data_IF_135622302773
#
_entry.id   IF_135622302773
#
_cell.length_a   1.000
_cell.length_b   1.000
_cell.length_c   1.000
_cell.angle_alpha   90.00
_cell.angle_beta   90.00
_cell.angle_gamma   90.00
#
_symmetry.space_group_name_H-M   'P 1'
#
loop_
_entity.id
_entity.type
_entity.pdbx_description
1 polymer ?
#
# COMPACT_ATOMS: atom_id res chain seq x y z
N UNK A 1 -8.75 5.83 -10.52
CA UNK A 1 -8.45 5.26 -10.38
C UNK A 1 -8.62 4.27 -9.57
N UNK A 2 -8.99 3.41 -8.96
CA UNK A 2 -9.72 2.12 -7.63
C UNK A 2 -8.55 1.80 -7.53
N UNK A 3 -8.22 2.00 -6.04
CA UNK A 3 -7.34 1.28 -5.22
C UNK A 3 -7.51 0.40 -3.82
N UNK A 4 -6.80 -0.91 -3.51
CA UNK A 4 -7.19 -1.55 -2.53
C UNK A 4 -5.43 -1.32 -1.79
N UNK A 5 -5.45 -1.30 -0.29
CA UNK A 5 -4.54 -0.72 0.32
C UNK A 5 -4.41 -1.79 1.47
N UNK A 6 -3.11 -2.58 1.74
CA UNK A 6 -2.77 -3.15 2.79
C UNK A 6 -1.86 -2.22 3.59
N UNK A 7 -1.89 -3.13 5.12
CA UNK A 7 -1.57 -2.03 6.26
C UNK A 7 -0.47 -1.82 6.18
N UNK A 8 0.68 -2.48 5.80
CA UNK A 8 2.24 -1.74 5.35
C UNK A 8 2.27 -0.36 4.91
N UNK A 9 1.56 -0.44 3.42
CA UNK A 9 1.67 0.82 2.71
C UNK A 9 1.10 2.38 3.65
N UNK A 10 0.29 1.80 3.89
CA UNK A 10 -0.44 3.13 4.77
C UNK A 10 0.44 3.29 6.49
N UNK A 11 0.96 2.49 7.08
CA UNK A 11 1.53 2.92 7.93
C UNK A 11 2.75 3.31 7.05
N UNK A 12 3.97 2.90 6.52
CA UNK A 12 4.55 3.39 5.69
C UNK A 12 4.49 5.29 5.54
N UNK A 13 3.36 5.43 4.47
CA UNK A 13 2.92 6.53 3.96
C UNK A 13 2.70 7.44 5.00
N UNK A 14 2.32 7.36 6.43
CA UNK A 14 1.78 8.32 7.09
C UNK A 14 3.36 8.31 7.87
N UNK A 15 4.29 7.57 8.03
CA UNK A 15 5.47 7.81 8.92
C UNK A 15 5.84 8.92 8.14
N UNK A 16 6.02 9.00 6.79
CA UNK A 16 6.52 9.95 5.95
C UNK A 16 5.80 11.54 5.54
N UNK A 17 4.42 11.27 6.41
CA UNK A 17 3.58 12.17 6.06
C UNK A 17 2.89 12.32 4.51
N UNK A 18 2.96 11.20 3.97
CA UNK A 18 2.72 11.49 2.38
C UNK A 18 1.28 10.27 2.07
N UNK A 19 0.39 10.47 3.51
CA UNK A 19 -0.90 9.38 3.16
C UNK A 19 -1.79 9.83 2.30
N UNK A 20 -2.25 10.85 2.40
CA UNK A 20 -2.51 11.96 1.42
C UNK A 20 -2.35 12.30 -0.14
N UNK A 21 -0.78 11.50 -0.39
CA UNK A 21 -0.90 11.41 -1.85
C UNK A 21 -2.03 10.09 -2.32
N UNK A 22 -1.90 9.04 -2.01
CA UNK A 22 -3.35 8.26 -2.13
C UNK A 22 -4.56 9.19 -2.83
N UNK A 23 -5.01 9.74 -1.70
CA UNK A 23 -6.24 11.08 -2.25
C UNK A 23 -5.85 11.77 -3.27
N UNK A 24 -4.90 12.16 -3.44
CA UNK A 24 -4.61 13.22 -4.95
C UNK A 24 -4.42 12.18 -5.97
N UNK A 25 -4.18 11.16 -5.88
CA UNK A 25 -3.48 10.53 -6.94
C UNK A 25 -4.57 9.53 -7.53
N UNK A 26 -5.93 9.21 -6.58
CA UNK A 26 -6.87 7.98 -6.81
C UNK A 26 -8.25 8.64 -6.57
N UNK A 27 -9.26 8.13 -6.91
CA UNK A 27 -10.76 8.27 -6.77
C UNK A 27 -11.00 7.31 -5.89
N UNK A 28 -10.99 6.58 -5.49
CA UNK A 28 -11.46 5.68 -5.03
C UNK A 28 -9.84 4.88 -4.17
N UNK A 29 -10.14 4.86 -2.74
CA UNK A 29 -9.15 4.17 -1.91
C UNK A 29 -9.88 3.94 -0.92
N UNK A 30 -9.65 2.25 -1.04
CA UNK A 30 -10.58 0.99 -0.03
C UNK A 30 -9.55 0.46 0.76
N UNK A 31 -9.63 -0.16 2.14
CA UNK A 31 -9.41 -0.80 2.95
C UNK A 31 -10.10 -2.35 3.36
N UNK A 32 -9.80 -3.06 3.82
CA UNK A 32 -10.76 -4.16 4.63
C UNK A 32 -10.41 -3.58 5.73
N UNK A 33 -11.82 -4.33 6.32
CA UNK A 33 -11.91 -3.95 7.94
C UNK A 33 -11.02 -4.72 8.59
N UNK A 34 -10.31 -5.57 8.08
CA UNK A 34 -8.79 -6.44 8.76
C UNK A 34 -8.21 -5.40 9.15
N UNK A 35 -7.50 -4.52 8.55
CA UNK A 35 -6.75 -3.30 8.06
C UNK A 35 -6.86 -2.48 8.85
N UNK A 36 -8.29 -1.55 8.79
CA UNK A 36 -8.79 -0.84 9.80
C UNK A 36 -8.24 -1.31 11.53
N UNK A 37 -8.82 -2.57 12.01
CA UNK A 37 -8.87 -3.33 13.04
C UNK A 37 -7.39 -3.24 13.91
N UNK A 38 -6.20 -3.59 12.27
CA UNK A 38 -4.69 -3.58 12.78
C UNK A 38 -4.46 -2.30 13.14
N UNK A 39 -4.65 -1.62 12.35
CA UNK A 39 -3.69 0.15 12.48
C UNK A 39 -4.49 0.64 13.42
N UNK A 40 -6.21 1.18 13.41
CA UNK A 40 -6.46 1.66 14.23
C UNK A 40 -6.80 1.31 16.01
N UNK A 41 -6.89 -0.09 15.71
CA UNK A 41 -7.74 -0.35 16.79
C UNK A 41 -6.96 -1.41 17.79
N UNK A 42 -6.05 -2.27 17.05
CA UNK A 42 -4.78 -3.13 17.63
C UNK A 42 -3.70 -2.14 17.82
N UNK A 43 -3.72 -1.48 16.53
CA UNK A 43 -2.21 -0.64 17.19
C UNK A 43 -2.54 1.17 17.43
N UNK A 44 -3.33 1.03 18.40
CA UNK A 44 -3.78 2.24 19.04
C UNK A 44 -2.65 2.97 19.31
N UNK A 45 -2.33 4.69 19.20
CA UNK A 45 -1.23 5.26 19.77
C UNK A 45 0.40 4.77 18.65
N UNK A 46 0.53 3.78 17.84
CA UNK A 46 1.08 3.38 17.21
C UNK A 46 1.34 4.45 15.48
N UNK A 47 2.19 4.26 14.62
CA UNK A 47 2.33 5.26 13.32
C UNK A 47 1.05 4.58 12.73
N UNK A 48 0.45 5.62 12.10
CA UNK A 48 -0.27 5.35 10.99
C UNK A 48 -2.23 5.00 11.73
N UNK A 49 -2.07 5.12 12.89
CA UNK A 49 -3.37 4.73 13.63
C UNK A 49 -4.61 6.29 13.44
N UNK A 50 -3.76 7.91 13.72
CA UNK A 50 -4.32 8.64 14.19
C UNK A 50 -4.35 9.04 12.28
N UNK A 51 -3.93 8.48 12.07
CA UNK A 51 -3.72 9.17 9.97
C UNK A 51 -4.88 8.75 9.65
N UNK A 52 -4.78 7.32 8.94
CA UNK A 52 -5.66 6.69 9.64
C UNK A 52 -7.56 6.63 9.83
N UNK A 53 -7.46 6.98 11.45
CA UNK A 53 -9.04 7.41 11.37
C UNK A 53 -9.68 8.69 10.98
N UNK A 54 -8.65 9.73 10.72
CA UNK A 54 -8.64 11.19 10.53
C UNK A 54 -8.91 10.83 9.14
N UNK A 55 -8.77 10.05 8.14
CA UNK A 55 -8.90 9.89 6.44
C UNK A 55 -9.84 9.52 5.95
N UNK A 56 -10.86 10.70 6.19
CA UNK A 56 -12.26 10.32 5.93
C UNK A 56 -12.78 9.58 4.03
N UNK A 57 -11.92 10.07 3.80
CA UNK A 57 -11.64 9.41 1.97
C UNK A 57 -10.89 8.04 1.92
N UNK A 58 -10.80 7.35 3.08
CA UNK A 58 -10.76 5.91 2.60
C UNK A 58 -11.88 5.28 3.19
N UNK A 59 -12.54 3.95 2.45
CA UNK A 59 -13.53 3.67 2.46
C UNK A 59 -12.96 2.29 3.00
N UNK A 60 -13.57 1.68 4.10
CA UNK A 60 -13.04 0.68 5.53
C UNK A 60 -14.47 -0.32 4.56
N UNK A 61 -14.12 -1.31 4.02
CA UNK A 61 -15.08 -2.62 3.18
C UNK A 61 -15.02 -3.41 4.59
N UNK A 62 -16.06 -4.30 4.74
CA UNK A 62 -16.10 -5.76 5.02
C UNK A 62 -16.23 -6.65 3.86
N UNK A 63 -15.40 -7.92 4.38
CA UNK A 63 -15.29 -8.81 3.48
C UNK A 63 -16.12 -10.16 3.69
N UNK A 64 -17.19 -10.72 2.66
CA UNK A 64 -18.12 -11.92 2.25
C UNK A 64 -17.14 -13.30 2.66
N UNK A 65 -17.08 -13.80 3.95
CA UNK A 65 -16.31 -15.19 4.37
C UNK A 65 -17.04 -16.52 3.92
N UNK A 66 -17.71 -16.05 2.60
CA UNK A 66 -18.69 -17.03 2.58
C UNK A 66 -18.30 -18.62 1.70
N UNK A 67 -16.99 -18.26 0.90
CA UNK A 67 -16.29 -19.22 -0.62
C UNK A 67 -15.53 -19.84 0.29
N UNK A 68 -15.29 -20.96 -0.16
CA UNK A 68 -14.03 -21.94 -0.02
C UNK A 68 -12.90 -21.31 -0.41
N UNK A 69 -11.93 -21.24 0.69
CA UNK A 69 -10.65 -20.61 0.58
C UNK A 69 -9.52 -21.26 -0.74
N UNK A 70 -9.42 -20.89 -1.50
CA UNK A 70 -7.92 -21.10 -2.10
C UNK A 70 -6.82 -21.88 -1.17
N UNK A 71 -6.11 -23.07 -1.87
CA UNK A 71 -5.05 -23.14 -0.46
C UNK A 71 -3.90 -22.46 -0.60
N UNK A 72 -3.18 -21.93 -1.90
CA UNK A 72 -2.66 -20.48 -1.80
C UNK A 72 -2.76 -18.91 -0.64
N UNK A 73 -4.62 -19.29 -0.49
CA UNK A 73 -4.43 -17.90 0.46
C UNK A 73 -4.37 -17.99 2.35
N UNK A 74 -3.76 -19.58 2.53
CA UNK A 74 -4.00 -19.91 3.74
C UNK A 74 -2.54 -19.77 4.47
N UNK A 75 -1.74 -19.22 3.47
CA UNK A 75 -0.73 -18.66 3.71
C UNK A 75 -0.09 -17.17 4.48
N UNK A 76 -1.35 -16.20 4.15
CA UNK A 76 -1.81 -14.98 4.60
C UNK A 76 -1.94 -14.49 5.89
N UNK A 77 -1.69 -13.68 6.54
CA UNK A 77 -2.73 -13.07 7.47
C UNK A 77 -3.61 -12.83 7.31
N UNK A 78 -4.18 -12.84 8.19
CA UNK A 78 -6.06 -11.82 8.12
C UNK A 78 -6.72 -10.66 7.41
N UNK A 79 -5.19 -9.35 7.57
CA UNK A 79 -5.06 -8.78 6.75
C UNK A 79 -5.03 -8.79 5.24
N UNK A 80 -3.91 -9.38 4.98
CA UNK A 80 -3.35 -9.58 3.65
C UNK A 80 -4.20 -10.66 2.91
N UNK A 81 -4.64 -11.67 3.48
CA UNK A 81 -6.34 -12.50 3.11
C UNK A 81 -7.50 -11.55 2.75
N UNK A 82 -7.94 -10.28 3.66
CA UNK A 82 -9.14 -9.80 3.40
C UNK A 82 -8.69 -8.65 2.06
N UNK A 83 -7.62 -8.46 1.75
CA UNK A 83 -6.72 -7.37 0.82
C UNK A 83 -7.20 -7.93 -0.57
N UNK A 84 -6.73 -9.29 -0.47
CA UNK A 84 -7.00 -10.11 -1.81
C UNK A 84 -8.50 -10.52 -1.73
N UNK A 85 -8.82 -11.17 -1.25
CA UNK A 85 -10.44 -11.29 -1.61
C UNK A 85 -11.31 -10.20 -1.96
N UNK A 86 -11.01 -9.31 -1.20
CA UNK A 86 -11.74 -7.87 -1.75
C UNK A 86 -11.27 -7.62 -2.90
N UNK A 87 -10.03 -7.40 -3.46
CA UNK A 87 -9.37 -7.60 -4.85
C UNK A 87 -9.90 -7.99 -5.78
N UNK A 88 -10.24 -9.52 -5.21
CA UNK A 88 -10.94 -10.52 -6.80
C UNK A 88 -12.41 -10.21 -6.90
N UNK A 89 -13.08 -9.53 -5.52
CA UNK A 89 -14.14 -9.12 -5.68
C UNK A 89 -14.81 -8.13 -6.60
N UNK A 90 -13.88 -6.43 -6.11
CA UNK A 90 -14.26 -5.15 -6.59
C UNK A 90 -13.31 -5.49 -7.83
N UNK A 91 -12.05 -5.88 -7.94
CA UNK A 91 -11.27 -5.74 -9.44
C UNK A 91 -10.90 -4.59 -9.64
N UNK A 92 -9.68 -3.90 -8.53
CA UNK A 92 -9.36 -2.59 -8.37
C UNK A 92 -8.19 -2.36 -9.97
N UNK A 93 -7.88 -1.60 -9.61
CA UNK A 93 -7.04 -0.73 -10.92
C UNK A 93 -5.40 -1.35 -10.47
N UNK A 94 -5.69 -0.42 -8.98
CA UNK A 94 -4.20 -1.35 -8.37
C UNK A 94 -4.61 -2.11 -6.43
N UNK A 95 -3.49 -2.89 -6.43
CA UNK A 95 -3.43 -3.71 -5.26
C UNK A 95 -2.43 -2.99 -4.53
N UNK A 96 -2.29 -2.23 -3.23
CA UNK A 96 -1.04 -1.84 -2.69
C UNK A 96 -0.45 -2.59 -1.91
N UNK A 97 0.27 -3.82 -2.16
CA UNK A 97 1.05 -4.43 -1.42
C UNK A 97 2.54 -4.37 -1.16
N UNK A 98 3.32 -4.30 0.32
CA UNK A 98 4.73 -4.03 0.04
C UNK A 98 5.38 -5.58 1.12
N UNK A 99 4.75 -6.48 1.53
CA UNK A 99 4.58 -7.59 1.91
C UNK A 99 5.29 -8.85 0.46
N UNK A 100 6.18 -9.53 0.41
CA UNK A 100 6.99 -9.92 -0.48
C UNK A 100 5.91 -11.60 -0.32
N UNK A 101 5.54 -11.86 0.42
CA UNK A 101 4.81 -13.69 -0.16
C UNK A 101 3.35 -13.45 -0.28
N UNK A 102 2.61 -11.93 0.10
CA UNK A 102 1.20 -10.99 -0.25
C UNK A 102 1.53 -11.02 -1.52
N UNK A 103 2.37 -10.13 -2.15
CA UNK A 103 2.54 -9.98 -3.04
C UNK A 103 2.86 -11.21 -3.86
N UNK A 104 3.53 -12.01 -3.97
CA UNK A 104 3.19 -13.08 -4.67
C UNK A 104 2.07 -13.94 -5.11
N UNK A 105 1.38 -14.03 -4.01
CA UNK A 105 0.03 -14.75 -4.28
C UNK A 105 -1.45 -13.51 -5.00
N UNK A 106 -1.03 -12.58 -4.56
CA UNK A 106 -2.23 -11.48 -5.99
C UNK A 106 -1.49 -11.73 -6.97
N UNK A 107 -0.11 -11.60 -7.34
CA UNK A 107 0.35 -11.65 -8.85
C UNK A 107 -0.11 -12.88 -9.35
N UNK A 108 -0.18 -14.34 -8.22
CA UNK A 108 -0.78 -15.63 -8.94
C UNK A 108 -2.06 -15.49 -9.16
N UNK A 109 -2.71 -14.76 -8.56
CA UNK A 109 -4.19 -14.31 -8.48
C UNK A 109 -4.65 -13.63 -10.05
N UNK A 110 -3.76 -13.42 -10.35
CA UNK A 110 -3.56 -12.40 -11.46
C UNK A 110 -3.81 -10.94 -11.02
N UNK A 111 -3.90 -10.38 -9.87
CA UNK A 111 -3.69 -8.97 -9.36
C UNK A 111 -2.86 -8.14 -9.59
N UNK A 112 -3.33 -7.17 -10.38
CA UNK A 112 -2.15 -5.81 -10.83
C UNK A 112 -2.06 -5.42 -9.02
N UNK A 113 -0.50 -5.09 -8.70
CA UNK A 113 0.46 -4.79 -7.67
C UNK A 113 1.46 -4.00 -7.73
N UNK A 114 0.89 -2.83 -6.81
CA UNK A 114 2.37 -2.03 -6.19
C UNK A 114 2.58 -1.68 -4.92
N UNK A 115 3.57 -1.47 -4.63
CA UNK A 115 4.48 -1.04 -3.68
C UNK A 115 4.47 0.55 -3.17
N UNK A 116 4.51 0.54 -1.76
CA UNK A 116 4.82 2.09 -1.47
C UNK A 116 5.59 3.10 -2.38
N UNK A 117 6.83 2.65 -2.42
CA UNK A 117 7.92 3.18 -3.52
C UNK A 117 7.48 3.17 -5.04
N UNK A 118 6.24 2.21 -5.59
CA UNK A 118 5.50 2.38 -6.76
C UNK A 118 4.76 3.51 -6.56
N UNK A 119 3.57 4.18 -5.29
CA UNK A 119 3.07 5.24 -5.36
C UNK A 119 3.98 6.24 -5.06
N UNK A 120 5.07 6.68 -4.71
CA UNK A 120 5.89 7.57 -4.99
C UNK A 120 6.16 7.41 -6.07
N UNK A 121 6.56 6.95 -6.77
CA UNK A 121 7.05 7.19 -8.05
C UNK A 121 5.59 7.44 -9.03
N UNK A 122 4.28 7.03 -9.01
CA UNK A 122 3.35 7.62 -9.63
C UNK A 122 2.90 9.38 -9.00
N UNK A 123 2.96 9.55 -7.65
CA UNK A 123 3.25 11.16 -7.58
C UNK A 123 4.16 11.74 -8.05
N UNK A 124 5.63 11.22 -8.35
CA UNK A 124 6.67 12.11 -9.08
C UNK A 124 6.30 12.01 -10.72
N UNK A 125 5.80 11.16 -11.36
CA UNK A 125 5.38 11.27 -12.90
C UNK A 125 3.79 12.49 -12.56
N UNK A 126 2.84 12.34 -11.64
CA UNK A 126 1.94 13.02 -11.86
C UNK A 126 2.31 14.72 -10.90
N UNK A 127 3.27 14.44 -10.91
CA UNK A 127 3.73 16.26 -10.84
C UNK A 127 3.55 16.40 -9.03
N UNK A 128 3.57 15.84 -8.33
CA UNK A 128 2.76 16.12 -6.92
C UNK A 128 4.47 15.59 -5.84
N UNK A 129 5.48 15.53 -6.60
CA UNK A 129 6.61 14.90 -5.81
C UNK A 129 7.61 14.83 -6.72
N UNK A 130 8.92 16.00 -6.25
CA UNK A 130 9.78 16.14 -7.31
C UNK A 130 10.75 15.07 -6.74
N UNK A 131 11.89 14.87 -7.87
CA UNK A 131 13.30 14.11 -7.63
C UNK A 131 13.78 13.76 -6.48
N UNK A 132 14.03 15.18 -6.16
CA UNK A 132 14.89 15.05 -4.29
C UNK A 132 13.85 14.82 -3.55
N UNK A 133 12.54 15.27 -3.41
CA UNK A 133 11.62 14.69 -2.57
C UNK A 133 11.38 13.35 -2.16
N UNK A 134 11.25 12.46 -3.70
CA UNK A 134 10.91 10.57 -3.60
C UNK A 134 12.54 10.22 -2.69
N UNK A 135 13.77 10.77 -3.16
CA UNK A 135 14.83 10.14 -2.55
C UNK A 135 15.20 10.61 -1.37
N UNK A 136 14.29 11.75 -0.71
CA UNK A 136 14.58 11.96 0.79
C UNK A 136 13.25 11.04 1.52
N UNK A 137 12.27 10.91 0.80
CA UNK A 137 11.58 10.19 1.56
C UNK A 137 11.45 8.40 1.19
N UNK A 138 12.24 8.35 0.33
CA UNK A 138 12.84 6.92 0.49
C UNK A 138 13.81 6.00 1.30
N UNK A 139 15.03 7.44 1.55
CA UNK A 139 15.64 7.44 2.58
C UNK A 139 14.88 7.47 4.65
N UNK A 140 13.84 8.16 4.32
CA UNK A 140 13.39 8.43 5.54
C UNK A 140 12.41 6.71 5.99
N UNK A 141 11.66 6.53 4.96
CA UNK A 141 11.70 5.28 5.07
C UNK A 141 12.29 3.90 5.43
N UNK A 142 13.77 4.31 4.67
CA UNK A 142 14.77 3.30 5.57
C UNK A 142 15.40 3.82 6.90
N UNK A 143 15.33 4.58 6.92
CA UNK A 143 15.32 5.36 8.76
C UNK A 143 14.34 4.91 9.78
N UNK A 144 12.89 4.77 9.45
CA UNK A 144 12.27 4.60 10.32
C UNK A 144 12.16 3.08 10.14
N UNK A 145 12.97 2.00 9.37
CA UNK A 145 13.45 0.83 9.54
C UNK A 145 12.14 0.01 8.69
N UNK A 146 11.92 0.23 7.61
CA UNK A 146 11.24 -0.34 6.36
C UNK A 146 12.36 -0.59 5.45
N UNK A 147 12.24 -1.83 4.73
CA UNK A 147 13.27 -2.99 4.52
C UNK A 147 13.43 -2.13 3.03
N UNK A 148 14.47 -1.37 2.02
CA UNK A 148 14.25 -1.36 1.11
C UNK A 148 15.87 -1.73 0.62
N UNK A 149 15.75 -3.11 -0.48
CA UNK A 149 17.02 -3.36 -1.06
C UNK A 149 17.92 -2.51 -1.56
N UNK A 150 19.06 -2.30 -1.56
CA UNK A 150 20.00 -1.34 -2.18
C UNK A 150 19.76 -1.80 -4.05
N UNK A 151 19.56 -2.79 -4.85
CA UNK A 151 18.84 -2.68 -5.91
C UNK A 151 17.70 -2.35 -6.35
N UNK A 152 16.19 -2.28 -5.27
CA UNK A 152 15.58 -1.09 -5.41
C UNK A 152 15.79 0.62 -5.35
N UNK A 153 16.74 0.85 -4.67
CA UNK A 153 16.88 2.47 -4.50
C UNK A 153 17.83 2.39 -5.83
N UNK A 154 18.60 1.36 -6.31
CA UNK A 154 19.64 2.17 -7.52
C UNK A 154 18.70 1.88 -8.25
N UNK A 155 17.47 0.79 -8.43
CA UNK A 155 17.01 0.98 -10.01
C UNK A 155 15.65 2.52 -9.57
N UNK A 156 15.18 2.96 -8.44
CA UNK A 156 14.53 3.84 -8.22
C UNK A 156 15.60 5.12 -8.96
N UNK A 157 16.67 5.26 -8.57
CA UNK A 157 17.33 6.53 -8.87
C UNK A 157 17.90 6.42 -10.36
N UNK A 158 17.95 5.00 -10.95
CA UNK A 158 17.78 5.26 -12.61
C UNK A 158 16.71 5.37 -13.09
N UNK A 159 15.36 5.56 -12.95
CA UNK A 159 14.28 5.34 -13.18
C UNK A 159 13.82 7.30 -13.36
N UNK A 160 14.25 7.81 -12.02
CA UNK A 160 13.91 8.81 -12.19
C UNK A 160 15.22 9.75 -13.03
N UNK A 161 16.58 9.17 -12.99
CA UNK A 161 17.17 10.16 -14.04
C UNK A 161 17.11 9.87 -15.53
N UNK A 162 16.68 8.55 -15.75
CA UNK A 162 15.53 8.58 -17.16
C UNK A 162 14.23 9.58 -17.49
N UNK A 163 13.83 9.82 -16.78
CA UNK A 163 13.28 10.97 -16.78
C UNK A 163 13.21 12.28 -16.82
N UNK A 164 13.34 13.01 -17.91
CA UNK A 164 13.64 14.67 -18.54
C UNK A 164 12.12 15.22 -17.69
#
# INVERSE_FOLDING_TARGET
>A
MKIIVNSTPIIALSLINQLDLLNQLFNEVIIPWAVYQEIVIAGDNKPGAKELKNANWIQVEEVASSSPLEPLLLVLDRGELEVILLAISIKPDWVIIDEKLARRVAKAMELPVKGTLGILLVGFYAGYLSKQEILDLSQQLVDYGIRISSPILNWLKTELDNDH
#
